data_IF_647117643610
#
_entry.id   IF_647117643610
#
_cell.length_a   1.000
_cell.length_b   1.000
_cell.length_c   1.000
_cell.angle_alpha   90.00
_cell.angle_beta   90.00
_cell.angle_gamma   90.00
#
_symmetry.space_group_name_H-M   'P 1'
#
loop_
_entity.id
_entity.type
_entity.pdbx_description
1 polymer ?
#
# COMPACT_ATOMS: atom_id res chain seq x y z
N UNK A 1 -5.52 -20.08 10.92
CA UNK A 1 -6.24 -19.84 9.30
C UNK A 1 -5.98 -21.18 8.22
N UNK A 2 -6.79 -21.23 7.73
CA UNK A 2 -7.40 -22.24 6.97
C UNK A 2 -6.23 -22.55 5.92
N UNK A 3 -5.76 -23.75 5.56
CA UNK A 3 -4.96 -23.84 4.54
C UNK A 3 -5.05 -23.44 3.07
N UNK A 4 -6.34 -23.40 3.15
CA UNK A 4 -7.25 -22.52 1.96
C UNK A 4 -6.60 -21.36 1.77
N UNK A 5 -6.19 -21.21 0.51
CA UNK A 5 -6.07 -19.53 0.24
C UNK A 5 -6.98 -18.85 0.47
N UNK A 6 -6.72 -17.20 0.98
CA UNK A 6 -7.91 -16.24 0.52
C UNK A 6 -8.15 -15.82 -0.88
N UNK A 7 -9.34 -15.97 -1.48
CA UNK A 7 -9.55 -15.40 -2.21
C UNK A 7 -9.64 -13.64 -2.42
N UNK A 8 -9.41 -12.63 -2.58
CA UNK A 8 -9.68 -11.37 -2.77
C UNK A 8 -9.53 -10.69 -4.08
N UNK A 9 -11.06 -9.61 -4.26
CA UNK A 9 -11.63 -9.19 -5.21
C UNK A 9 -11.66 -7.39 -4.69
N UNK A 10 -10.43 -7.25 -5.55
CA UNK A 10 -10.68 -5.18 -5.42
C UNK A 10 -10.48 -4.49 -6.58
N UNK A 11 -11.13 -3.61 -6.93
CA UNK A 11 -11.01 -2.31 -7.70
C UNK A 11 -9.31 -1.53 -7.41
N UNK A 12 -8.51 -1.84 -6.23
CA UNK A 12 -7.54 -1.20 -5.90
C UNK A 12 -6.64 -1.72 -6.30
N UNK A 13 -5.55 -1.22 -6.29
CA UNK A 13 -4.28 -2.21 -5.81
C UNK A 13 -4.26 -2.96 -4.97
N UNK A 14 -3.90 -4.32 -5.15
CA UNK A 14 -3.56 -4.98 -3.80
C UNK A 14 -3.05 -4.36 -2.71
N UNK A 15 -4.00 -5.16 -2.14
CA UNK A 15 -3.66 -4.46 -0.35
C UNK A 15 -2.42 -4.56 0.38
N UNK A 16 -2.04 -6.34 -0.08
CA UNK A 16 -1.13 -6.77 0.57
C UNK A 16 0.16 -7.34 -0.38
N UNK A 17 1.13 -6.77 -0.58
CA UNK A 17 2.73 -6.77 -0.88
C UNK A 17 3.25 -8.12 -1.27
N UNK A 18 4.11 -8.83 -1.81
CA UNK A 18 4.50 -10.40 -1.80
C UNK A 18 5.44 -9.97 -0.96
N UNK A 19 6.09 -11.39 -0.58
CA UNK A 19 6.78 -11.40 0.56
C UNK A 19 6.64 -10.67 1.35
N UNK A 20 5.27 -9.90 1.91
CA UNK A 20 5.27 -9.59 3.75
C UNK A 20 5.31 -10.84 4.67
N UNK A 21 5.60 -10.22 5.82
CA UNK A 21 5.47 -11.18 6.57
C UNK A 21 4.66 -10.72 8.00
N UNK A 22 4.10 -11.43 8.48
CA UNK A 22 2.96 -11.31 9.44
C UNK A 22 3.22 -12.34 10.91
N UNK A 23 3.46 -11.94 12.24
CA UNK A 23 2.93 -12.51 13.02
C UNK A 23 1.84 -13.15 13.77
N UNK A 24 1.09 -13.65 14.13
CA UNK A 24 -0.11 -14.61 14.32
C UNK A 24 0.21 -15.62 15.82
N UNK A 25 -0.12 -15.40 16.84
CA UNK A 25 -0.17 -16.07 17.53
C UNK A 25 1.33 -16.93 18.05
N UNK A 26 2.51 -16.16 17.82
CA UNK A 26 3.73 -16.04 18.46
C UNK A 26 4.31 -17.09 16.63
N UNK A 27 3.21 -17.13 15.75
CA UNK A 27 4.09 -17.98 14.99
C UNK A 27 4.14 -16.64 13.57
N UNK A 28 5.61 -16.57 13.00
CA UNK A 28 5.59 -16.10 11.06
C UNK A 28 4.97 -16.68 10.15
N UNK A 29 4.06 -15.79 9.23
CA UNK A 29 4.07 -16.42 8.26
C UNK A 29 4.55 -15.59 7.17
N UNK A 30 5.20 -16.00 6.05
CA UNK A 30 5.44 -15.04 4.89
C UNK A 30 3.36 -15.39 4.06
N UNK A 31 3.75 -13.85 3.09
CA UNK A 31 2.32 -13.72 2.77
C UNK A 31 2.84 -13.58 1.47
N UNK A 32 2.52 -14.34 0.41
CA UNK A 32 2.67 -14.29 -1.04
C UNK A 32 1.15 -14.36 -1.95
N UNK A 33 0.84 -13.61 -2.99
CA UNK A 33 0.13 -13.44 -3.54
C UNK A 33 0.17 -13.73 -4.99
N UNK A 34 -0.77 -14.08 -5.49
CA UNK A 34 -0.90 -14.26 -7.27
C UNK A 34 -2.12 -13.62 -7.76
N UNK A 35 -1.91 -12.90 -9.21
CA UNK A 35 -2.87 -12.39 -9.06
C UNK A 35 -3.67 -13.20 -10.62
N UNK A 36 -5.07 -13.97 -10.59
CA UNK A 36 -5.38 -14.58 -10.57
C UNK A 36 -6.25 -14.83 -11.73
N UNK A 37 -6.77 -13.05 -11.82
CA UNK A 37 -7.89 -12.80 -12.34
C UNK A 37 -8.10 -11.10 -12.78
N UNK A 38 -8.24 -10.32 -14.00
CA UNK A 38 -8.51 -9.34 -14.22
C UNK A 38 -9.81 -8.74 -15.25
N UNK A 39 -10.67 -8.35 -14.57
CA UNK A 39 -12.30 -7.77 -15.56
C UNK A 39 -12.05 -6.42 -15.75
N UNK A 40 -12.72 -5.91 -16.82
CA UNK A 40 -13.39 -4.88 -16.69
C UNK A 40 -14.43 -4.65 -16.32
N UNK A 41 -15.01 -3.96 -15.45
CA UNK A 41 -16.57 -3.73 -15.07
C UNK A 41 -16.83 -2.56 -15.56
N UNK A 42 -18.17 -1.95 -15.72
CA UNK A 42 -18.89 -0.74 -15.53
C UNK A 42 -18.51 0.40 -15.04
N UNK A 43 -18.13 0.92 -15.32
CA UNK A 43 -18.27 2.31 -14.24
C UNK A 43 -18.70 4.02 -14.75
N UNK A 44 -18.54 4.91 -13.68
CA UNK A 44 -18.92 6.39 -13.79
C UNK A 44 -18.34 7.11 -13.36
N UNK A 45 -17.99 8.47 -13.89
CA UNK A 45 -17.52 9.38 -13.32
C UNK A 45 -17.94 10.20 -12.21
N UNK A 46 -17.47 9.97 -11.06
CA UNK A 46 -18.10 10.66 -9.92
C UNK A 46 -17.55 11.98 -9.12
N UNK A 47 -18.22 13.04 -8.78
CA UNK A 47 -17.32 14.09 -7.85
C UNK A 47 -18.60 13.65 -6.05
N UNK A 48 -17.59 14.16 -4.98
CA UNK A 48 -18.26 13.53 -3.97
C UNK A 48 -17.33 14.27 -2.93
N UNK A 49 -18.16 15.33 -2.25
CA UNK A 49 -17.62 16.10 -0.96
C UNK A 49 -18.78 16.20 0.17
N UNK A 50 -17.64 16.06 1.09
CA UNK A 50 -18.48 16.33 2.58
C UNK A 50 -17.25 17.02 3.64
N UNK A 51 -18.05 17.67 4.30
CA UNK A 51 -17.19 18.14 5.17
C UNK A 51 -17.71 18.46 6.68
N UNK A 52 -17.29 18.18 8.22
CA UNK A 52 -17.75 17.89 9.15
C UNK A 52 -18.66 19.29 9.20
N UNK A 53 -19.81 19.03 9.46
CA UNK A 53 -21.29 19.93 9.98
C UNK A 53 -21.90 20.33 8.27
N UNK A 54 -21.61 20.05 6.93
CA UNK A 54 -21.75 20.02 6.05
C UNK A 54 -23.16 19.61 5.78
N UNK A 55 -24.53 20.80 5.73
CA UNK A 55 -25.23 20.27 5.72
C UNK A 55 -26.41 20.74 4.06
N UNK A 56 -27.39 19.90 3.40
CA UNK A 56 -27.83 20.37 1.87
C UNK A 56 -28.11 21.35 2.30
N UNK A 57 -28.14 22.55 0.96
CA UNK A 57 -28.65 24.10 0.75
C UNK A 57 -30.48 23.84 1.23
N UNK A 58 -30.94 24.53 1.29
CA UNK A 58 -32.14 24.88 2.38
C UNK A 58 -33.62 24.37 0.99
N UNK A 59 -33.30 24.44 -0.19
CA UNK A 59 -34.26 24.43 -1.63
C UNK A 59 -33.71 22.50 -1.96
N UNK A 60 -33.08 22.25 -1.28
CA UNK A 60 -32.37 20.87 -2.09
C UNK A 60 -33.24 19.52 -1.12
N UNK A 61 -33.17 18.73 -1.85
CA UNK A 61 -34.05 17.41 -1.08
C UNK A 61 -32.60 16.63 -0.57
N UNK A 62 -32.72 16.10 0.38
CA UNK A 62 -31.78 14.94 1.49
C UNK A 62 -32.19 13.32 0.99
N UNK A 63 -31.41 12.78 0.38
CA UNK A 63 -32.10 11.36 0.03
C UNK A 63 -31.34 10.39 1.63
N UNK A 64 -31.98 9.26 2.01
CA UNK A 64 -31.44 8.32 3.14
C UNK A 64 -30.72 8.02 2.16
N UNK A 65 -29.38 7.36 2.38
CA UNK A 65 -28.90 6.44 2.24
C UNK A 65 -29.56 5.28 2.24
N UNK A 66 -30.01 4.66 2.84
CA UNK A 66 -30.91 3.63 2.97
C UNK A 66 -32.05 3.11 1.99
N UNK A 67 -32.69 4.93 1.63
CA UNK A 67 -33.45 4.46 0.61
C UNK A 67 -32.71 4.75 -0.69
N UNK A 68 -31.70 4.65 -0.85
CA UNK A 68 -31.15 4.79 -2.29
C UNK A 68 -31.39 2.89 -3.19
N UNK A 69 -31.19 2.77 -3.90
CA UNK A 69 -31.04 1.32 -4.61
C UNK A 69 -29.36 1.18 -4.23
N UNK A 70 -29.80 -0.22 -4.34
CA UNK A 70 -28.42 -1.24 -3.67
C UNK A 70 -27.19 -0.96 -4.65
N UNK A 71 -27.32 -0.27 -6.07
CA UNK A 71 -26.50 0.05 -6.87
C UNK A 71 -25.53 0.99 -6.66
N UNK A 72 -26.55 1.61 -6.36
CA UNK A 72 -25.99 3.72 -5.71
C UNK A 72 -25.09 3.39 -4.30
N UNK A 73 -26.02 2.99 -3.53
CA UNK A 73 -25.32 2.03 -1.83
C UNK A 73 -23.89 1.49 -1.97
N UNK A 74 -23.84 0.57 -3.31
CA UNK A 74 -22.50 0.01 -3.50
C UNK A 74 -21.48 1.50 -4.46
N UNK A 75 -21.95 2.29 -5.03
CA UNK A 75 -21.36 2.97 -5.83
C UNK A 75 -20.98 4.38 -4.65
N UNK A 76 -21.34 4.43 -3.35
CA UNK A 76 -21.67 5.31 -2.62
C UNK A 76 -20.50 4.52 -1.30
N UNK A 77 -20.83 3.70 -1.42
CA UNK A 77 -19.76 3.21 -0.65
C UNK A 77 -18.07 3.14 -0.90
N UNK A 78 -18.42 2.49 -2.03
CA UNK A 78 -16.94 2.65 -3.24
C UNK A 78 -16.23 4.61 -2.40
N UNK A 79 -16.68 5.27 -2.85
CA UNK A 79 -16.71 6.47 -3.20
C UNK A 79 -15.90 6.97 -1.66
N UNK A 80 -17.28 5.99 -0.76
CA UNK A 80 -16.63 7.04 0.68
C UNK A 80 -15.25 6.02 1.67
N UNK A 81 -15.40 4.85 1.05
CA UNK A 81 -14.85 3.94 1.62
C UNK A 81 -13.47 3.49 0.97
N UNK A 82 -14.03 3.94 -0.38
CA UNK A 82 -12.34 3.23 -1.49
C UNK A 82 -12.85 1.83 -1.66
N UNK A 83 -11.98 1.17 -3.00
CA UNK A 83 -12.03 -0.45 -2.84
C UNK A 83 -11.65 -0.59 -1.25
N UNK A 84 -11.89 -2.56 -1.45
CA UNK A 84 -12.09 -3.00 -0.39
C UNK A 84 -10.71 -2.86 0.29
N UNK A 85 -11.01 -2.85 1.63
CA UNK A 85 -9.57 -2.43 2.84
C UNK A 85 -8.97 -1.34 3.00
N UNK A 86 -9.33 0.01 2.26
CA UNK A 86 -8.70 0.86 1.66
C UNK A 86 -8.95 2.36 3.05
N UNK A 87 -9.90 1.81 3.61
CA UNK A 87 -10.65 2.59 4.71
C UNK A 87 -11.74 2.09 5.75
N UNK A 88 -11.31 1.92 6.86
CA UNK A 88 -11.95 2.14 7.86
C UNK A 88 -13.38 3.02 8.50
N UNK A 89 -14.63 2.42 8.33
CA UNK A 89 -15.56 3.82 8.66
C UNK A 89 -16.00 5.26 7.63
N UNK A 90 -16.54 6.21 7.89
CA UNK A 90 -16.55 7.74 7.85
C UNK A 90 -15.34 8.39 7.92
N UNK A 91 -15.27 9.55 6.87
CA UNK A 91 -14.64 10.74 6.92
C UNK A 91 -14.87 11.19 8.28
N UNK A 92 -14.01 11.77 9.20
CA UNK A 92 -14.22 12.27 10.33
C UNK A 92 -13.90 14.09 10.30
N UNK A 93 -13.08 14.38 9.58
CA UNK A 93 -12.94 15.73 8.79
C UNK A 93 -13.03 16.09 7.96
N UNK A 94 -12.69 15.96 6.73
CA UNK A 94 -13.12 16.21 5.72
C UNK A 94 -13.05 14.90 4.22
N UNK A 95 -13.98 14.89 3.31
CA UNK A 95 -13.85 14.23 2.34
C UNK A 95 -14.08 14.52 0.98
N UNK A 96 -12.72 14.82 -0.02
CA UNK A 96 -12.71 15.02 -1.42
C UNK A 96 -12.58 14.27 -2.66
N UNK A 97 -13.68 13.48 -3.50
CA UNK A 97 -13.29 13.03 -4.54
C UNK A 97 -13.76 13.99 -6.07
N UNK A 98 -12.78 13.95 -6.97
CA UNK A 98 -13.19 14.93 -7.98
C UNK A 98 -12.76 13.70 -8.98
N UNK A 99 -13.79 13.65 -10.18
CA UNK A 99 -13.58 13.11 -11.50
C UNK A 99 -13.05 11.54 -11.20
N UNK A 100 -13.93 11.34 -10.05
CA UNK A 100 -13.22 9.39 -9.63
C UNK A 100 -14.25 8.64 -10.32
N UNK A 101 -13.78 7.46 -10.74
CA UNK A 101 -14.14 6.19 -11.75
C UNK A 101 -15.05 5.45 -10.28
N UNK A 102 -16.79 5.65 -10.17
CA UNK A 102 -17.24 4.41 -9.21
C UNK A 102 -17.50 3.53 -10.09
N UNK A 103 -17.20 1.68 -9.39
CA UNK A 103 -18.03 0.86 -10.25
C UNK A 103 -19.67 0.83 -9.71
N UNK A 104 -19.91 0.42 -11.20
CA UNK A 104 -21.51 -0.59 -11.18
C UNK A 104 -21.41 -1.99 -11.87
N UNK A 105 -20.90 -2.75 -11.05
CA UNK A 105 -20.70 -4.03 -11.70
C UNK A 105 -22.49 -4.67 -12.07
N UNK A 106 -23.19 -4.86 -11.26
CA UNK A 106 -25.01 -4.83 -11.84
C UNK A 106 -25.65 -4.02 -13.02
N UNK A 107 -24.94 -2.81 -13.48
CA UNK A 107 -25.34 -1.98 -14.34
C UNK A 107 -26.06 -1.04 -13.81
N UNK A 108 -26.33 0.23 -14.53
CA UNK A 108 -26.68 1.67 -13.61
C UNK A 108 -28.53 1.33 -14.19
N UNK A 109 -28.84 0.36 -14.64
CA UNK A 109 -30.39 0.51 -14.88
C UNK A 109 -31.40 0.76 -13.77
N UNK A 110 -31.03 0.57 -12.51
CA UNK A 110 -31.84 1.05 -11.49
C UNK A 110 -31.20 2.18 -10.77
N UNK A 111 -30.35 2.35 -10.80
CA UNK A 111 -29.67 4.15 -10.33
C UNK A 111 -30.35 5.03 -10.61
N UNK A 112 -30.22 5.89 -9.39
CA UNK A 112 -31.32 6.85 -9.29
C UNK A 112 -30.38 7.91 -9.22
N UNK A 113 -28.72 8.01 -8.91
CA UNK A 113 -27.96 9.17 -9.01
C UNK A 113 -26.99 9.11 -10.53
N UNK A 114 -27.08 8.30 -11.28
CA UNK A 114 -26.21 8.14 -12.82
C UNK A 114 -27.53 9.68 -13.34
N UNK A 115 -26.77 10.51 -13.82
CA UNK A 115 -26.94 11.24 -14.70
C UNK A 115 -28.31 12.50 -14.01
N UNK A 116 -28.51 12.07 -12.98
CA UNK A 116 -29.62 12.84 -12.17
C UNK A 116 -28.76 14.25 -11.62
N UNK A 117 -27.91 15.07 -11.92
CA UNK A 117 -26.87 16.12 -11.15
C UNK A 117 -26.64 16.16 -9.54
N UNK A 118 -26.51 16.90 -9.02
CA UNK A 118 -26.12 16.91 -7.70
C UNK A 118 -27.21 16.03 -6.76
N UNK A 119 -27.29 15.54 -6.20
CA UNK A 119 -27.87 15.04 -5.20
C UNK A 119 -27.28 14.73 -3.79
N UNK A 120 -27.92 15.45 -2.70
CA UNK A 120 -27.44 15.44 -1.17
C UNK A 120 -27.90 13.72 -0.50
N UNK A 121 -26.71 13.19 0.07
CA UNK A 121 -27.10 11.79 0.26
C UNK A 121 -26.48 11.83 2.14
N UNK A 122 -27.75 11.54 2.67
CA UNK A 122 -27.25 11.40 4.22
C UNK A 122 -26.75 9.89 4.72
N UNK A 123 -26.13 9.63 5.12
CA UNK A 123 -25.32 8.51 5.62
C UNK A 123 -24.89 8.69 7.39
N UNK A 124 -24.90 7.76 8.11
CA UNK A 124 -24.83 8.06 9.37
C UNK A 124 -24.06 9.72 9.79
N UNK A 125 -24.67 10.03 9.95
CA UNK A 125 -25.24 11.74 10.42
C UNK A 125 -24.18 12.47 9.47
N UNK A 126 -24.06 12.30 8.19
CA UNK A 126 -23.47 12.89 7.88
C UNK A 126 -23.82 13.31 6.09
N UNK A 127 -24.13 14.70 5.55
CA UNK A 127 -24.93 14.71 4.11
C UNK A 127 -23.95 15.12 3.59
N UNK A 128 -23.36 14.04 2.51
CA UNK A 128 -22.63 14.24 1.49
C UNK A 128 -23.01 14.10 -0.09
N UNK A 129 -22.34 15.53 -0.64
CA UNK A 129 -23.09 16.45 -2.30
C UNK A 129 -22.04 15.02 -3.16
N UNK A 130 -23.17 14.71 -4.04
CA UNK A 130 -23.05 13.84 -5.17
C UNK A 130 -23.53 14.32 -6.13
N UNK A 131 -22.41 13.83 -7.34
CA UNK A 131 -22.18 13.97 -8.67
C UNK A 131 -22.11 12.54 -9.23
N UNK A 132 -22.98 11.80 -9.59
CA UNK A 132 -22.82 10.84 -11.09
C UNK A 132 -22.85 11.01 -12.54
N UNK A 133 -22.12 11.31 -13.08
CA UNK A 133 -22.05 11.47 -14.63
C UNK A 133 -22.57 10.11 -15.54
N UNK A 134 -23.53 10.39 -16.45
CA UNK A 134 -23.63 9.57 -17.28
C UNK A 134 -23.12 8.77 -18.12
N UNK A 135 -21.93 9.66 -18.15
CA UNK A 135 -20.41 9.38 -19.06
C UNK A 135 -20.07 7.47 -18.14
N UNK A 136 -20.38 6.97 -19.49
CA UNK A 136 -19.37 5.67 -19.06
C UNK A 136 -18.17 5.52 -19.19
N UNK A 137 -17.59 4.79 -18.55
CA UNK A 137 -16.10 4.53 -18.40
C UNK A 137 -16.17 2.43 -18.05
N UNK A 138 -14.94 2.38 -17.64
CA UNK A 138 -14.68 0.99 -17.12
C UNK A 138 -13.36 1.50 -15.76
N UNK A 139 -13.84 -0.05 -15.12
CA UNK A 139 -12.60 -0.08 -13.74
C UNK A 139 -12.26 -1.28 -13.83
N UNK A 140 -10.96 -1.47 -13.76
CA UNK A 140 -10.53 -2.76 -13.68
C UNK A 140 -10.90 -3.58 -12.34
N UNK A 141 -11.83 -4.53 -12.02
CA UNK A 141 -11.65 -5.35 -10.73
C UNK A 141 -10.33 -6.50 -11.20
N UNK A 142 -9.49 -6.62 -10.07
CA UNK A 142 -8.72 -7.77 -10.13
C UNK A 142 -9.08 -8.72 -8.99
N UNK A 143 -8.59 -10.06 -9.50
CA UNK A 143 -8.65 -11.40 -8.24
C UNK A 143 -7.04 -11.71 -7.98
N UNK A 144 -6.84 -11.85 -6.78
CA UNK A 144 -6.02 -11.59 -6.20
C UNK A 144 -6.22 -13.11 -4.90
N UNK A 145 -4.94 -14.35 -5.02
CA UNK A 145 -5.21 -15.19 -4.70
C UNK A 145 -3.78 -15.56 -3.40
N UNK A 146 -4.45 -15.33 -2.19
CA UNK A 146 -3.23 -14.63 -1.48
C UNK A 146 -3.11 -16.50 -0.49
N UNK A 147 -1.32 -16.84 0.15
CA UNK A 147 -1.06 -17.21 0.31
C UNK A 147 -0.42 -17.52 1.74
N UNK A 148 -0.72 -17.39 2.85
CA UNK A 148 0.05 -18.13 4.18
C UNK A 148 0.82 -18.86 4.24
N UNK A 149 2.04 -18.94 4.08
CA UNK A 149 2.77 -19.86 4.51
C UNK A 149 3.60 -19.71 5.78
N UNK A 150 3.66 -20.66 6.88
CA UNK A 150 4.53 -20.41 7.92
C UNK A 150 6.06 -20.83 8.11
N UNK A 151 6.55 -19.78 7.98
CA UNK A 151 7.88 -19.98 8.09
C UNK A 151 8.87 -20.34 9.43
N UNK A 152 8.48 -19.55 10.58
CA UNK A 152 8.60 -19.74 11.71
C UNK A 152 7.45 -20.14 13.14
N UNK A 153 8.26 -20.92 13.98
CA UNK A 153 7.31 -20.99 15.15
C UNK A 153 7.40 -20.20 16.66
N UNK A 154 8.40 -19.17 16.42
CA UNK A 154 8.90 -18.47 16.96
C UNK A 154 9.71 -17.09 16.88
N UNK A 155 10.12 -16.62 17.07
CA UNK A 155 11.05 -14.95 17.12
C UNK A 155 12.36 -15.53 16.69
N UNK A 156 12.95 -16.26 17.42
CA UNK A 156 14.00 -17.05 17.53
C UNK A 156 14.29 -17.74 15.77
N UNK A 157 13.10 -18.33 15.44
CA UNK A 157 13.34 -19.10 14.36
C UNK A 157 12.93 -18.05 12.87
N UNK A 158 12.41 -17.30 13.11
CA UNK A 158 12.27 -16.10 12.26
C UNK A 158 13.46 -15.31 11.96
N UNK A 159 14.43 -14.86 12.71
CA UNK A 159 15.30 -14.24 12.72
C UNK A 159 16.46 -14.61 12.03
N UNK A 160 16.35 -16.38 12.49
CA UNK A 160 17.00 -16.87 11.74
C UNK A 160 16.32 -17.51 10.19
N UNK A 161 15.46 -17.82 9.72
CA UNK A 161 14.68 -17.76 8.81
C UNK A 161 15.36 -16.46 7.94
N UNK A 162 15.02 -15.36 8.26
CA UNK A 162 15.50 -14.16 7.70
C UNK A 162 17.17 -13.67 7.07
N UNK A 163 17.97 -14.33 8.58
CA UNK A 163 19.13 -14.55 8.13
C UNK A 163 19.57 -15.66 6.76
N UNK A 164 19.01 -16.59 7.11
CA UNK A 164 19.08 -17.73 6.05
C UNK A 164 18.90 -17.06 4.74
N UNK A 165 18.30 -16.62 4.26
CA UNK A 165 17.09 -15.95 2.84
C UNK A 165 18.41 -14.39 2.86
N UNK A 166 18.58 -13.21 3.40
CA UNK A 166 18.03 -12.56 3.31
C UNK A 166 20.09 -11.89 3.67
N UNK A 167 21.03 -12.88 4.21
CA UNK A 167 22.35 -12.17 4.85
C UNK A 167 22.97 -12.36 3.64
N UNK A 168 23.25 -11.36 3.07
CA UNK A 168 24.64 -11.19 2.50
C UNK A 168 25.90 -11.07 2.76
N UNK A 169 27.09 -11.58 2.05
CA UNK A 169 28.68 -11.89 2.54
C UNK A 169 28.71 -10.33 2.42
N UNK A 170 28.92 -9.34 2.44
CA UNK A 170 30.05 -8.16 1.99
C UNK A 170 31.84 -8.67 2.20
N UNK A 171 32.15 -9.78 1.52
CA UNK A 171 33.45 -9.83 1.21
C UNK A 171 34.12 -9.39 0.20
N UNK A 172 35.62 -9.06 0.08
CA UNK A 172 36.52 -8.68 -1.32
C UNK A 172 35.90 -7.56 -1.66
N UNK A 173 35.59 -6.76 -0.51
CA UNK A 173 35.49 -4.96 -1.18
C UNK A 173 36.68 -4.32 -1.34
N UNK A 174 36.43 -3.52 -2.74
CA UNK A 174 37.71 -3.14 -3.18
C UNK A 174 38.36 -1.62 -1.56
N UNK A 175 39.41 -1.37 -1.22
CA UNK A 175 39.45 -0.28 -0.47
C UNK A 175 39.13 0.87 -0.41
N UNK A 176 38.26 1.58 -1.36
CA UNK A 176 37.69 2.76 -1.31
C UNK A 176 36.21 2.33 -0.75
N UNK A 177 35.59 1.00 -1.17
CA UNK A 177 34.29 0.71 -0.63
C UNK A 177 34.21 0.40 0.76
N UNK A 178 35.10 -0.26 1.32
CA UNK A 178 35.53 -0.67 2.43
C UNK A 178 35.50 0.65 3.16
N UNK A 179 36.55 1.33 2.85
CA UNK A 179 36.62 3.07 3.44
C UNK A 179 35.28 3.71 3.68
N UNK A 180 34.31 3.44 2.82
CA UNK A 180 33.25 4.56 3.01
C UNK A 180 32.64 3.54 3.85
N UNK A 181 31.99 1.92 3.85
CA UNK A 181 31.43 1.26 5.04
C UNK A 181 31.81 1.21 5.95
N UNK A 182 33.28 1.41 6.44
CA UNK A 182 33.72 1.11 7.97
C UNK A 182 33.62 2.55 8.74
N UNK A 183 33.74 3.81 7.36
CA UNK A 183 33.32 5.45 7.95
C UNK A 183 31.28 5.60 8.10
N UNK A 184 30.72 4.19 7.92
CA UNK A 184 28.98 4.38 7.96
C UNK A 184 28.99 3.64 9.15
N UNK A 185 29.57 2.19 9.33
CA UNK A 185 29.93 1.94 10.69
C UNK A 185 30.31 2.74 11.65
N UNK A 186 31.23 3.70 11.68
CA UNK A 186 31.52 4.12 12.52
C UNK A 186 30.54 4.86 12.87
N UNK A 187 30.22 5.88 11.76
CA UNK A 187 29.06 7.27 12.06
C UNK A 187 27.99 6.46 13.05
N UNK A 188 27.29 5.36 12.44
CA UNK A 188 26.48 4.48 12.79
C UNK A 188 26.23 4.05 14.68
N UNK A 189 27.42 3.88 14.93
CA UNK A 189 27.60 4.21 16.78
C UNK A 189 27.96 5.32 17.36
N UNK A 190 27.66 5.68 16.65
CA UNK A 190 27.58 7.58 17.23
C UNK A 190 26.13 7.91 17.46
N UNK A 191 25.50 7.62 18.70
CA UNK A 191 23.85 8.15 18.74
C UNK A 191 23.76 9.73 18.11
N UNK A 192 24.12 10.77 18.02
CA UNK A 192 23.99 11.66 17.78
C UNK A 192 23.79 11.94 16.37
N UNK A 193 24.57 11.10 15.44
CA UNK A 193 23.94 11.33 14.03
C UNK A 193 24.07 10.20 13.00
N UNK A 194 24.24 8.75 13.99
CA UNK A 194 23.46 7.56 13.44
C UNK A 194 24.09 7.37 11.51
N UNK A 195 24.30 8.03 10.94
CA UNK A 195 24.66 8.20 9.09
C UNK A 195 25.39 8.98 8.98
N UNK A 196 26.44 8.39 8.28
CA UNK A 196 27.22 8.69 7.44
C UNK A 196 27.02 9.47 5.72
N UNK A 197 26.99 10.55 6.12
CA UNK A 197 26.94 11.64 4.54
C UNK A 197 27.83 11.58 4.02
N UNK A 198 28.25 11.83 2.76
CA UNK A 198 28.65 12.36 2.06
C UNK A 198 28.17 13.39 0.72
N UNK A 199 28.85 14.86 1.37
CA UNK A 199 27.88 15.94 0.61
C UNK A 199 28.53 16.61 -0.90
N UNK A 200 29.33 15.77 -0.97
CA UNK A 200 29.81 15.66 -2.31
C UNK A 200 29.60 14.86 -3.65
N UNK A 201 30.10 15.25 -4.48
CA UNK A 201 30.40 14.35 -5.90
C UNK A 201 30.28 12.88 -5.64
N UNK A 202 29.60 12.13 -6.35
CA UNK A 202 29.85 10.56 -5.43
C UNK A 202 31.08 9.72 -5.86
N UNK A 203 31.61 9.92 -4.32
CA UNK A 203 32.76 9.02 -4.75
C UNK A 203 33.51 7.56 -5.62
N UNK A 204 34.06 7.43 -6.34
CA UNK A 204 34.42 6.21 -6.55
C UNK A 204 34.20 4.79 -5.30
N UNK A 205 34.30 4.94 -3.89
CA UNK A 205 33.95 4.10 -3.56
C UNK A 205 32.76 3.72 -2.78
N UNK A 206 31.69 4.85 -2.84
CA UNK A 206 29.84 5.09 -2.93
C UNK A 206 29.79 4.08 -3.98
N UNK A 207 29.87 4.16 -4.85
CA UNK A 207 29.65 3.66 -6.57
C UNK A 207 29.98 2.60 -6.32
N UNK A 208 30.98 1.71 -6.01
CA UNK A 208 31.41 0.70 -6.30
C UNK A 208 30.82 -0.35 -4.73
N UNK A 209 30.38 0.60 -3.48
CA UNK A 209 29.86 -0.05 -2.63
C UNK A 209 28.09 -0.62 -2.99
N UNK A 210 27.83 0.69 -3.71
CA UNK A 210 26.31 0.68 -3.96
C UNK A 210 26.12 -0.55 -5.65
N UNK A 211 27.05 -0.28 -6.21
CA UNK A 211 26.72 -2.04 -7.21
C UNK A 211 27.02 -3.06 -6.61
N UNK A 212 28.26 -2.80 -5.44
CA UNK A 212 28.37 -4.30 -4.61
C UNK A 212 26.60 -4.74 -3.95
N UNK A 213 25.85 -3.82 -3.58
CA UNK A 213 24.55 -4.26 -2.74
C UNK A 213 23.38 -4.49 -3.86
N UNK A 214 23.83 -3.70 -5.12
CA UNK A 214 23.11 -4.48 -6.37
C UNK A 214 23.31 -5.94 -6.60
N UNK A 215 23.73 -6.31 -5.80
CA UNK A 215 24.02 -7.85 -6.16
C UNK A 215 23.91 -8.61 -5.08
N UNK A 216 23.23 -7.85 -3.97
CA UNK A 216 22.80 -8.54 -2.79
C UNK A 216 20.95 -8.64 -2.69
N UNK A 217 20.67 -9.23 -2.13
CA UNK A 217 19.20 -9.51 -2.06
C UNK A 217 19.09 -8.54 -0.71
N UNK A 218 17.89 -7.26 -1.00
CA UNK A 218 17.72 -6.76 -0.06
C UNK A 218 16.54 -7.34 0.51
N UNK A 219 16.07 -6.94 1.61
CA UNK A 219 14.50 -6.82 2.94
C UNK A 219 13.76 -6.33 1.42
N UNK A 220 12.45 -7.53 2.21
CA UNK A 220 11.35 -7.47 0.82
C UNK A 220 10.85 -5.77 1.98
N UNK A 221 9.80 -5.51 0.92
CA UNK A 221 8.73 -4.44 1.54
C UNK A 221 8.62 -4.77 3.10
N UNK A 222 8.27 -3.47 4.09
CA UNK A 222 8.48 -2.28 3.80
C UNK A 222 10.22 -1.32 3.97
N UNK A 223 10.61 -2.76 4.17
CA UNK A 223 12.17 -2.18 4.05
C UNK A 223 12.60 -2.34 2.57
N UNK A 224 12.27 -2.21 1.76
CA UNK A 224 13.10 -2.28 0.38
C UNK A 224 14.01 -1.10 0.61
N UNK A 225 15.51 -1.52 -0.15
CA UNK A 225 16.36 -0.59 -0.48
C UNK A 225 17.64 -1.11 1.33
N UNK A 226 16.62 -1.63 1.81
CA UNK A 226 17.76 -2.44 2.97
C UNK A 226 18.31 -3.51 2.81
N UNK A 227 19.70 -3.82 3.19
CA UNK A 227 20.83 -5.01 3.28
C UNK A 227 21.24 -5.25 4.78
N UNK A 228 20.23 -7.00 4.72
CA UNK A 228 21.05 -7.77 5.64
C UNK A 228 22.41 -8.30 5.40
N UNK A 229 23.47 -7.73 6.46
CA UNK A 229 24.71 -7.80 5.57
C UNK A 229 25.52 -8.37 6.50
N UNK A 230 26.98 -8.99 5.90
CA UNK A 230 27.79 -9.60 7.60
C UNK A 230 29.11 -8.50 6.38
N UNK A 231 30.00 -8.53 7.57
CA UNK A 231 31.14 -7.78 7.42
C UNK A 231 32.09 -8.26 8.47
N UNK A 232 33.29 -8.91 8.08
CA UNK A 232 34.54 -8.89 9.32
C UNK A 232 33.50 -9.75 10.20
N UNK A 233 32.59 -10.85 10.09
CA UNK A 233 32.09 -11.60 11.25
C UNK A 233 30.99 -11.04 12.08
N UNK A 234 30.34 -9.72 11.67
CA UNK A 234 29.56 -8.78 12.34
C UNK A 234 28.57 -8.67 11.36
N UNK A 235 27.31 -8.49 11.96
CA UNK A 235 25.87 -8.18 10.81
C UNK A 235 25.46 -6.67 11.39
N UNK A 236 24.68 -6.37 10.18
CA UNK A 236 24.57 -5.20 10.14
C UNK A 236 23.18 -4.78 8.94
N UNK A 237 22.46 -3.96 9.44
CA UNK A 237 21.37 -3.44 8.32
C UNK A 237 21.89 -2.61 8.21
N UNK A 238 21.97 -2.15 6.84
CA UNK A 238 22.73 -1.22 5.45
C UNK A 238 21.39 -0.60 5.12
N UNK A 239 21.59 0.78 4.93
CA UNK A 239 20.50 1.49 4.32
C UNK A 239 21.83 2.15 3.13
N UNK A 240 21.38 2.48 1.99
CA UNK A 240 22.32 2.97 0.88
C UNK A 240 21.35 4.26 0.24
N UNK A 241 21.60 5.50 0.19
CA UNK A 241 20.75 6.24 -0.79
C UNK A 241 21.37 7.69 -1.09
N UNK A 242 20.72 7.89 -2.36
CA UNK A 242 21.69 9.37 -2.55
C UNK A 242 20.75 10.19 -3.54
N UNK A 243 21.15 11.32 -3.58
CA UNK A 243 20.10 11.91 -4.45
C UNK A 243 20.97 12.74 -5.47
N UNK A 244 19.83 12.31 -6.48
CA UNK A 244 20.30 12.93 -8.16
C UNK A 244 19.81 14.15 -8.43
N UNK A 245 20.77 15.16 -8.36
CA UNK A 245 20.66 16.65 -8.96
C UNK A 245 19.99 16.85 -9.96
#
# INVERSE_FOLDING_TARGET
MAEDGVVLRTYGRRPIRTEQYAEREGAYYRIDYERTGAEEVQARRADLSWESGQEAPADETVVDYADLPEVDQHALEYLIRGPEYTREGHPTGSLGATDSQVPYPRGTADSELVGSGTTWVEWNDRVYRVTVSADETTLTRRTFDYTATRVAESESGFRKYVADRYLGSLEDLSSEAKSVLEAAIEAGRDQEYGRYEDCNESSPGYERLKQRMESVSDLPDPHSDHWYVSYEGERYLLEISGWVA
#
